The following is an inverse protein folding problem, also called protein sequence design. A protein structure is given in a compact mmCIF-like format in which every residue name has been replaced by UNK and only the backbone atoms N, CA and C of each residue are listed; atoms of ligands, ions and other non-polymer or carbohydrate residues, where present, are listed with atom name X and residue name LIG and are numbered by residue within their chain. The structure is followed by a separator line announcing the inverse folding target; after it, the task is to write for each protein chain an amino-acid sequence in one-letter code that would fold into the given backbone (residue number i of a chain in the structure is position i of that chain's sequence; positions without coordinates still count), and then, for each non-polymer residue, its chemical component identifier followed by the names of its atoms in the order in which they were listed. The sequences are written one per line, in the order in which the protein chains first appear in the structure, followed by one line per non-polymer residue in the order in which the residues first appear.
data_IF_428574620320
#
_entry.id   IF_428574620320
#
_cell.length_a   1.000
_cell.length_b   1.000
_cell.length_c   1.000
_cell.angle_alpha   90.00
_cell.angle_beta   90.00
_cell.angle_gamma   90.00
#
_symmetry.space_group_name_H-M   'P 1'
#
loop_
_entity.id
_entity.type
_entity.pdbx_description
1 polymer ?
#
# COMPACT_ATOMS: atom_id res chain seq x y z
N UNK A 1 32.66 -21.74 3.22
CA UNK A 1 31.72 -20.60 3.46
C UNK A 1 30.59 -20.37 2.81
N UNK A 2 29.77 -20.69 1.92
CA UNK A 2 28.17 -20.47 1.24
C UNK A 2 27.61 -20.87 2.30
N UNK A 3 27.31 -21.65 2.93
CA UNK A 3 26.54 -21.98 4.04
C UNK A 3 26.41 -21.04 5.22
N UNK A 4 27.42 -20.55 5.41
CA UNK A 4 27.89 -19.70 6.94
C UNK A 4 26.59 -18.18 6.31
N UNK A 5 26.46 -17.91 4.45
CA UNK A 5 26.00 -16.65 4.31
C UNK A 5 24.71 -16.70 4.02
N UNK A 6 23.93 -18.15 3.53
CA UNK A 6 22.16 -18.82 3.88
C UNK A 6 22.21 -18.57 5.39
N UNK A 7 22.98 -19.38 6.16
CA UNK A 7 22.62 -19.19 7.58
C UNK A 7 22.07 -17.70 8.03
N UNK A 8 22.78 -16.94 7.21
CA UNK A 8 22.58 -15.37 8.01
C UNK A 8 21.33 -14.57 7.12
N UNK A 9 21.02 -14.99 5.95
CA UNK A 9 20.04 -14.41 5.39
C UNK A 9 18.76 -15.07 5.71
N UNK A 10 19.02 -16.19 6.10
CA UNK A 10 17.13 -16.87 7.08
C UNK A 10 17.27 -16.30 8.13
N UNK A 11 18.60 -16.24 9.32
CA UNK A 11 18.49 -15.45 10.57
C UNK A 11 18.10 -13.84 10.49
N UNK A 12 18.57 -12.93 9.28
CA UNK A 12 18.16 -11.56 9.16
C UNK A 12 16.44 -11.64 8.83
N UNK A 13 16.16 -12.60 8.29
CA UNK A 13 14.61 -12.84 7.29
C UNK A 13 13.40 -13.06 8.57
N UNK A 14 13.73 -13.87 9.25
CA UNK A 14 13.74 -14.19 10.94
C UNK A 14 13.20 -13.16 11.33
N UNK A 15 14.33 -12.71 12.01
CA UNK A 15 14.61 -11.58 13.12
C UNK A 15 13.86 -10.44 12.37
N UNK A 16 13.64 -10.08 11.23
CA UNK A 16 12.52 -8.87 10.77
C UNK A 16 11.13 -9.08 11.08
N UNK A 17 11.11 -10.38 10.70
CA UNK A 17 9.32 -11.16 10.73
C UNK A 17 9.04 -10.89 12.41
N UNK A 18 9.94 -11.25 13.08
CA UNK A 18 9.72 -11.10 14.72
C UNK A 18 9.42 -10.05 15.23
N UNK A 19 10.34 -9.24 14.78
CA UNK A 19 10.41 -7.75 14.98
C UNK A 19 9.35 -6.76 14.51
N UNK A 20 8.94 -7.13 13.66
CA UNK A 20 7.26 -6.74 12.80
C UNK A 20 6.34 -7.21 13.56
N UNK A 21 6.35 -8.59 14.18
CA UNK A 21 5.37 -9.01 15.13
C UNK A 21 4.91 -8.32 16.01
N UNK A 22 6.18 -7.85 17.21
CA UNK A 22 6.49 -7.47 18.68
C UNK A 22 5.82 -5.75 18.13
N UNK A 23 6.30 -5.05 17.23
CA UNK A 23 5.79 -4.08 16.81
C UNK A 23 4.73 -3.76 16.88
N UNK A 24 3.82 -4.69 15.95
CA UNK A 24 2.45 -4.77 15.75
C UNK A 24 1.71 -4.75 17.35
N UNK A 25 2.19 -5.95 17.57
CA UNK A 25 1.63 -6.28 19.18
C UNK A 25 1.97 -5.04 19.58
N UNK A 26 3.04 -4.23 20.21
CA UNK A 26 3.02 -2.82 20.83
C UNK A 26 2.13 -1.78 20.52
N UNK A 27 2.13 -1.82 19.33
CA UNK A 27 0.99 -0.66 18.49
C UNK A 27 -0.81 -1.04 19.06
N UNK A 28 -0.87 -2.14 18.83
CA UNK A 28 -2.28 -2.84 19.35
C UNK A 28 -2.48 -2.69 20.75
N UNK A 29 -1.49 -2.89 21.49
CA UNK A 29 -1.93 -2.73 23.43
C UNK A 29 -1.70 -1.30 23.31
N UNK A 30 -1.05 -0.40 22.66
CA UNK A 30 -0.77 0.98 22.78
C UNK A 30 -2.10 1.54 22.44
N UNK A 31 -3.03 1.15 21.13
CA UNK A 31 -3.88 1.49 20.67
C UNK A 31 -5.05 1.47 21.83
N UNK A 32 -5.15 0.19 22.16
CA UNK A 32 -6.10 -0.26 23.43
C UNK A 32 -6.00 0.30 24.20
N UNK A 33 -4.99 0.92 24.70
CA UNK A 33 -4.86 1.53 25.82
C UNK A 33 -5.17 2.87 25.85
N UNK A 34 -5.26 3.68 24.61
CA UNK A 34 -5.36 4.64 23.94
C UNK A 34 -6.72 4.76 24.03
N UNK A 35 -7.52 3.73 23.70
CA UNK A 35 -8.94 3.73 23.36
C UNK A 35 -9.70 3.60 24.61
N UNK A 36 -8.94 3.07 25.65
CA UNK A 36 -10.17 2.77 26.93
C UNK A 36 -9.46 3.95 27.43
N UNK A 37 -8.89 4.40 27.64
CA UNK A 37 -8.37 6.23 28.47
C UNK A 37 -9.05 6.73 27.51
N UNK A 38 -9.51 7.17 26.76
CA UNK A 38 -9.94 7.88 26.07
C UNK A 38 -11.61 7.67 25.06
N UNK A 39 -12.29 7.07 26.03
CA UNK A 39 -13.43 6.05 25.79
C UNK A 39 -14.68 7.18 25.76
N UNK A 40 -14.56 8.86 25.98
CA UNK A 40 -15.26 9.99 26.45
C UNK A 40 -16.49 9.78 25.56
N UNK A 41 -17.74 9.10 25.76
CA UNK A 41 -18.84 9.74 24.42
C UNK A 41 -18.73 11.39 24.27
N UNK A 42 -19.28 11.88 23.09
CA UNK A 42 -19.38 12.94 22.23
C UNK A 42 -20.39 13.09 21.30
N UNK A 43 -21.25 13.88 21.95
CA UNK A 43 -22.09 14.04 20.79
C UNK A 43 -21.77 14.45 19.77
N UNK A 44 -21.93 13.81 18.57
CA UNK A 44 -21.72 14.14 16.54
C UNK A 44 -23.49 14.93 16.22
N UNK A 45 -23.36 15.98 15.82
CA UNK A 45 -24.15 16.02 15.07
C UNK A 45 -23.81 16.63 13.49
N UNK A 46 -25.00 15.37 12.60
CA UNK A 46 -24.73 15.28 11.21
C UNK A 46 -25.63 16.10 10.21
N UNK A 47 -26.62 17.12 11.46
CA UNK A 47 -27.42 17.98 10.49
C UNK A 47 -28.87 17.96 10.89
N UNK A 48 -29.49 17.25 10.41
CA UNK A 48 -30.88 16.75 11.06
C UNK A 48 -31.27 15.85 12.39
N UNK A 49 -29.99 15.46 12.98
CA UNK A 49 -29.77 15.03 13.98
C UNK A 49 -28.44 14.94 14.67
N UNK A 50 -28.22 14.45 16.30
CA UNK A 50 -27.52 14.39 16.59
C UNK A 50 -27.52 12.77 17.41
N UNK A 51 -26.47 11.95 17.31
CA UNK A 51 -26.28 10.64 18.18
C UNK A 51 -24.79 11.25 19.30
N UNK A 52 -25.16 10.36 20.14
CA UNK A 52 -23.79 10.02 21.07
C UNK A 52 -23.41 9.16 21.13
N UNK A 53 -21.91 8.97 20.11
CA UNK A 53 -21.09 7.75 19.96
C UNK A 53 -19.69 8.12 21.07
N UNK A 54 -18.67 6.97 21.39
CA UNK A 54 -17.41 7.42 21.55
C UNK A 54 -16.49 7.84 20.95
N UNK A 55 -15.99 8.69 21.30
CA UNK A 55 -14.65 9.57 20.30
C UNK A 55 -14.03 8.73 19.60
N UNK A 56 -13.69 7.60 20.31
CA UNK A 56 -12.88 6.55 19.07
C UNK A 56 -13.48 5.86 18.24
N UNK A 57 -15.00 5.83 17.93
CA UNK A 57 -15.78 5.27 16.88
C UNK A 57 -15.68 6.51 16.32
N UNK A 58 -15.60 7.43 15.96
CA UNK A 58 -16.05 8.87 15.08
C UNK A 58 -14.55 8.99 14.65
N UNK A 59 -13.66 8.92 15.36
CA UNK A 59 -12.12 8.91 15.16
C UNK A 59 -11.45 7.73 13.97
N UNK A 60 -12.08 6.47 14.04
CA UNK A 60 -12.13 5.41 13.17
C UNK A 60 -12.19 5.59 12.24
N UNK A 61 -13.67 5.72 11.93
CA UNK A 61 -14.46 6.28 11.02
C UNK A 61 -13.71 7.37 10.08
N UNK A 62 -13.30 8.62 10.83
CA UNK A 62 -12.50 9.68 10.07
C UNK A 62 -11.52 9.24 9.27
N UNK A 63 -10.87 8.24 10.18
CA UNK A 63 -9.28 7.69 9.49
C UNK A 63 -9.95 6.47 8.23
N UNK A 64 -10.86 5.70 8.39
CA UNK A 64 -10.97 4.84 7.44
C UNK A 64 -11.70 5.64 6.35
N UNK A 65 -12.81 7.02 6.33
CA UNK A 65 -12.75 7.38 5.13
C UNK A 65 -11.50 8.24 4.51
N UNK A 66 -10.63 8.48 5.44
CA UNK A 66 -9.47 9.09 4.36
C UNK A 66 -8.25 8.19 3.72
N UNK A 67 -8.41 6.92 4.25
CA UNK A 67 -8.00 5.61 3.92
C UNK A 67 -8.48 5.31 2.59
N UNK A 68 -9.48 4.99 2.55
CA UNK A 68 -10.54 4.80 1.61
C UNK A 68 -10.45 5.90 0.16
N UNK A 69 -10.09 7.04 0.62
CA UNK A 69 -10.08 8.07 -0.69
C UNK A 69 -8.36 7.87 -1.00
N UNK A 70 -7.54 7.92 -0.38
CA UNK A 70 -5.97 7.67 -1.14
C UNK A 70 -6.28 6.46 -1.63
N UNK A 71 -6.93 4.98 -1.36
CA UNK A 71 -6.77 4.03 -1.37
C UNK A 71 -7.37 3.59 -3.02
N UNK A 72 -8.44 4.52 -3.24
CA UNK A 72 -9.18 4.74 -4.42
C UNK A 72 -8.25 5.40 -5.54
N UNK A 73 -7.73 6.96 -5.09
CA UNK A 73 -6.58 7.47 -5.86
C UNK A 73 -5.66 6.73 -6.43
N UNK A 74 -5.13 6.19 -5.24
CA UNK A 74 -4.08 5.12 -5.67
C UNK A 74 -4.18 3.46 -6.50
N UNK A 75 -5.60 3.00 -6.73
CA UNK A 75 -6.35 2.77 -7.70
C UNK A 75 -6.52 3.01 -9.11
N UNK A 76 -6.81 4.32 -9.15
CA UNK A 76 -7.05 4.93 -10.47
C UNK A 76 -5.41 5.54 -10.98
N UNK A 77 -4.56 5.38 -10.45
CA UNK A 77 -3.20 5.86 -10.82
C UNK A 77 -2.47 4.76 -11.36
N UNK A 78 -2.59 3.83 -10.44
CA UNK A 78 -2.00 1.95 -10.58
C UNK A 78 -2.64 1.51 -12.23
N UNK A 79 -3.99 1.77 -12.29
CA UNK A 79 -4.65 1.39 -13.93
C UNK A 79 -4.10 2.42 -14.66
N UNK A 80 -3.74 3.67 -14.58
CA UNK A 80 -3.19 4.50 -15.76
C UNK A 80 -1.95 4.04 -15.78
N UNK A 81 -1.13 4.12 -15.04
CA UNK A 81 0.14 3.40 -15.03
C UNK A 81 0.02 2.01 -15.93
N UNK A 82 -0.68 1.14 -15.82
CA UNK A 82 -0.50 -0.42 -16.25
C UNK A 82 -0.87 0.06 -17.64
N UNK A 83 -1.87 1.20 -18.00
CA UNK A 83 -2.35 1.56 -19.14
C UNK A 83 -1.40 1.63 -20.39
N UNK A 84 -0.45 2.62 -20.19
CA UNK A 84 0.61 3.77 -20.09
C UNK A 84 1.88 2.62 -20.56
N UNK A 85 2.36 1.41 -19.73
CA UNK A 85 2.90 0.55 -19.71
C UNK A 85 2.76 0.02 -20.74
N UNK A 86 1.51 -0.75 -21.17
CA UNK A 86 0.80 -1.36 -22.20
C UNK A 86 0.95 -0.84 -23.65
N UNK A 87 0.75 0.17 -23.65
CA UNK A 87 1.04 1.42 -24.93
C UNK A 87 2.61 1.33 -25.09
N UNK A 88 3.12 1.86 -24.15
CA UNK A 88 4.88 1.80 -24.15
C UNK A 88 5.51 0.76 -25.06
N UNK A 89 4.64 -0.46 -24.40
CA UNK A 89 5.29 -1.61 -24.82
C UNK A 89 5.41 -2.02 -25.96
N UNK A 90 4.09 -2.22 -26.31
CA UNK A 90 3.09 -1.90 -27.52
C UNK A 90 4.20 -1.14 -28.76
N UNK A 91 4.09 0.15 -28.58
CA UNK A 91 5.10 1.41 -29.80
C UNK A 91 6.41 0.53 -29.29
N UNK A 92 7.06 -0.20 -28.30
CA UNK A 92 8.40 -0.08 -28.21
C UNK A 92 8.42 -1.87 -29.45
N UNK A 93 8.08 -2.56 -29.06
CA UNK A 93 7.45 -3.77 -30.12
C UNK A 93 7.44 -3.20 -31.71
N UNK A 94 6.22 -2.26 -31.73
CA UNK A 94 6.22 -2.03 -33.30
C UNK A 94 7.01 -1.54 -34.00
N UNK A 95 8.11 -0.13 -33.09
CA UNK A 95 9.56 0.20 -34.20
C UNK A 95 10.42 -0.73 -34.15
N UNK A 96 10.76 -1.48 -33.29
CA UNK A 96 11.56 -2.86 -33.37
C UNK A 96 11.22 -3.63 -34.41
N UNK A 97 9.76 -4.30 -34.86
CA UNK A 97 9.30 -4.95 -36.31
C UNK A 97 9.75 -4.14 -37.22
N UNK A 98 9.41 -2.43 -37.35
CA UNK A 98 9.49 -1.69 -38.21
C UNK A 98 11.37 -1.57 -38.85
N UNK A 99 12.17 -1.37 -37.64
CA UNK A 99 13.83 -1.65 -37.88
C UNK A 99 14.26 -3.16 -38.42
N UNK A 100 13.87 -4.00 -37.99
CA UNK A 100 13.84 -5.36 -38.69
C UNK A 100 13.39 -5.76 -39.75
N UNK A 101 12.79 -5.09 -40.10
CA UNK A 101 11.72 -5.60 -41.57
C UNK A 101 12.73 -4.16 -42.67
N UNK A 102 13.16 -2.80 -42.49
CA UNK A 102 13.81 -1.76 -43.06
C UNK A 102 15.47 -2.32 -43.33
N UNK A 103 15.75 -2.98 -41.98
CA UNK A 103 17.15 -3.42 -42.47
C UNK A 103 17.84 -4.46 -43.06
N UNK A 104 16.84 -5.34 -43.49
CA UNK A 104 17.24 -6.69 -44.54
C UNK A 104 18.30 -6.53 -46.00
N UNK A 105 18.68 -5.09 -46.04
CA UNK A 105 19.42 -4.43 -47.30
C UNK A 105 20.33 -3.42 -46.70
N UNK A 106 21.27 -4.11 -46.06
CA UNK A 106 22.65 -3.20 -46.14
C UNK A 106 23.56 -4.19 -46.58
N UNK A 107 23.79 -4.26 -48.16
CA UNK A 107 24.54 -4.83 -48.72
C UNK A 107 26.21 -4.71 -48.00
N UNK A 108 27.23 -5.34 -47.24
CA UNK A 108 28.16 -5.10 -46.64
C UNK A 108 29.23 -4.25 -47.28
#
# INVERSE_FOLDING_TARGET
MVLNKKNELIRKGQRMRSVKFILYLAVLVLLGSFFSLNSQDVVVNYGPGSICLPLFIVMAAAMMVGCLVIWAYELVAQHRLRRDNKRLNQEIKRLEHQLSTTQPNLPG
#
